data_IF_972042060722
#
_entry.id   IF_972042060722
#
_cell.length_a   1.000
_cell.length_b   1.000
_cell.length_c   1.000
_cell.angle_alpha   90.00
_cell.angle_beta   90.00
_cell.angle_gamma   90.00
#
_symmetry.space_group_name_H-M   'P 1'
#
loop_
_entity.id
_entity.type
_entity.pdbx_description
1 polymer ?
#
# COMPACT_ATOMS: atom_id res chain seq x y z
N UNK A 1 -10.81 34.53 -21.12
CA UNK A 1 -10.69 32.54 -21.22
C UNK A 1 -11.67 32.60 -22.40
N UNK A 2 -11.44 32.38 -23.58
CA UNK A 2 -11.97 31.88 -25.33
C UNK A 2 -13.09 30.34 -25.44
N UNK A 3 -14.09 30.89 -25.58
CA UNK A 3 -15.19 30.09 -25.68
C UNK A 3 -14.68 28.74 -26.05
N UNK A 4 -13.61 28.57 -27.14
CA UNK A 4 -13.67 27.95 -27.79
C UNK A 4 -11.75 27.70 -27.96
N UNK A 5 -11.59 27.37 -26.45
CA UNK A 5 -10.12 26.51 -26.61
C UNK A 5 -10.47 24.72 -26.35
N UNK A 6 -9.53 24.46 -27.86
CA UNK A 6 -9.89 22.87 -27.94
C UNK A 6 -9.50 22.01 -26.70
N UNK A 7 -8.49 22.47 -25.96
CA UNK A 7 -8.80 21.96 -25.29
C UNK A 7 -9.30 21.41 -23.78
N UNK A 8 -10.53 22.20 -23.83
CA UNK A 8 -11.08 22.75 -22.28
C UNK A 8 -12.50 20.99 -23.28
N UNK A 9 -12.50 20.35 -22.39
CA UNK A 9 -13.95 19.33 -22.58
C UNK A 9 -15.23 19.26 -21.80
N UNK A 10 -16.07 18.98 -22.16
CA UNK A 10 -17.33 18.98 -21.22
C UNK A 10 -17.51 17.87 -20.27
N UNK A 11 -17.21 18.87 -18.53
CA UNK A 11 -17.32 18.14 -17.71
C UNK A 11 -18.16 17.02 -17.23
N UNK A 12 -17.89 15.39 -17.51
CA UNK A 12 -18.81 14.39 -17.14
C UNK A 12 -18.39 14.15 -15.99
N UNK A 13 -19.47 13.87 -14.79
CA UNK A 13 -19.71 13.74 -13.51
C UNK A 13 -18.84 12.18 -13.18
N UNK A 14 -18.84 11.54 -13.91
CA UNK A 14 -18.26 10.14 -13.63
C UNK A 14 -16.76 10.30 -13.59
N UNK A 15 -15.94 11.29 -14.33
CA UNK A 15 -14.41 11.32 -14.72
C UNK A 15 -14.53 12.32 -13.31
N UNK A 16 -15.07 13.15 -12.49
CA UNK A 16 -14.86 14.25 -10.98
C UNK A 16 -14.40 12.85 -10.07
N UNK A 17 -14.45 11.70 -10.50
CA UNK A 17 -13.69 10.37 -9.31
C UNK A 17 -12.20 10.58 -9.66
N UNK A 18 -11.49 11.52 -8.72
CA UNK A 18 -10.48 11.93 -9.04
C UNK A 18 -9.24 10.18 -8.70
N UNK A 19 -8.62 10.33 -10.00
CA UNK A 19 -7.78 9.13 -9.82
C UNK A 19 -6.56 8.98 -8.64
N UNK A 20 -6.63 10.55 -7.93
CA UNK A 20 -5.76 11.17 -6.79
C UNK A 20 -5.85 9.69 -5.79
N UNK A 21 -5.33 8.47 -5.52
CA UNK A 21 -5.19 8.01 -4.47
C UNK A 21 -5.15 6.32 -4.30
N UNK A 22 -6.05 5.94 -5.27
CA UNK A 22 -6.68 4.69 -5.42
C UNK A 22 -5.34 3.55 -6.77
N UNK A 23 -4.95 2.85 -6.49
CA UNK A 23 -3.90 2.16 -6.89
C UNK A 23 -4.81 1.49 -8.17
N UNK A 24 -3.75 1.40 -9.65
CA UNK A 24 -4.90 0.84 -10.76
C UNK A 24 -4.71 -0.19 -10.29
N UNK A 25 -6.00 -0.72 -10.67
CA UNK A 25 -6.36 -2.23 -10.98
C UNK A 25 -6.05 -2.56 -12.13
N UNK A 26 -5.52 -3.93 -12.30
CA UNK A 26 -5.18 -4.78 -13.28
C UNK A 26 -6.20 -4.25 -14.29
N UNK A 27 -5.81 -4.29 -15.75
CA UNK A 27 -6.88 -3.98 -16.76
C UNK A 27 -7.64 -2.30 -16.98
N UNK A 28 -7.23 -1.89 -15.83
CA UNK A 28 -7.26 0.13 -16.41
C UNK A 28 -6.45 1.02 -17.20
N UNK A 29 -5.42 -0.18 -17.60
CA UNK A 29 -4.29 0.66 -18.27
C UNK A 29 -4.93 1.64 -19.60
N UNK A 30 -6.02 0.95 -20.24
CA UNK A 30 -7.16 1.40 -21.47
C UNK A 30 -8.19 2.81 -21.23
N UNK A 31 -8.22 2.99 -20.23
CA UNK A 31 -8.96 4.49 -19.48
C UNK A 31 -7.91 5.53 -20.24
N UNK A 32 -7.79 6.03 -20.43
CA UNK A 32 -7.33 7.35 -20.81
C UNK A 32 -7.55 8.78 -19.86
N UNK A 33 -6.39 9.39 -18.70
CA UNK A 33 -7.01 9.90 -18.15
C UNK A 33 -7.37 11.39 -18.21
N UNK A 34 -8.59 11.41 -17.46
CA UNK A 34 -9.24 12.91 -18.04
C UNK A 34 -8.61 13.99 -18.45
N UNK A 35 -9.22 14.70 -19.43
CA UNK A 35 -8.30 15.59 -19.80
C UNK A 35 -7.81 16.51 -19.02
N UNK A 36 -8.73 17.15 -17.80
CA UNK A 36 -8.42 18.13 -16.64
C UNK A 36 -6.91 17.80 -16.05
N UNK A 37 -7.00 16.74 -16.01
CA UNK A 37 -5.88 16.05 -15.39
C UNK A 37 -4.51 15.68 -16.12
N UNK A 38 -4.28 15.93 -17.42
CA UNK A 38 -3.98 16.39 -18.30
C UNK A 38 -3.00 18.03 -18.13
N UNK A 39 -2.47 17.84 -17.23
CA UNK A 39 -1.48 19.69 -17.67
C UNK A 39 -0.93 19.49 -19.05
N UNK A 40 -2.06 19.86 -19.92
CA UNK A 40 -0.74 19.82 -21.78
C UNK A 40 -0.10 21.00 -21.48
N UNK A 41 0.87 20.88 -21.82
CA UNK A 41 1.78 22.09 -22.47
C UNK A 41 0.84 23.11 -22.72
N UNK A 42 0.88 24.12 -22.50
CA UNK A 42 0.10 25.61 -22.94
C UNK A 42 0.86 25.54 -24.40
N UNK A 43 -0.01 25.85 -25.36
CA UNK A 43 0.29 25.75 -27.25
C UNK A 43 0.84 26.76 -27.81
N UNK A 44 1.29 28.01 -26.84
CA UNK A 44 1.54 29.53 -27.37
C UNK A 44 2.95 29.55 -26.32
N UNK A 45 3.79 28.96 -25.87
CA UNK A 45 4.87 29.78 -25.27
C UNK A 45 6.58 30.22 -26.42
N UNK A 46 6.90 31.06 -25.42
CA UNK A 46 8.27 31.06 -26.57
C UNK A 46 9.18 30.13 -25.46
N UNK A 47 10.26 29.78 -26.39
CA UNK A 47 11.37 28.80 -25.58
C UNK A 47 11.92 28.85 -24.37
N UNK A 48 11.64 29.99 -23.95
CA UNK A 48 12.03 30.36 -22.16
C UNK A 48 10.76 30.19 -21.74
N UNK A 49 9.88 30.52 -21.75
CA UNK A 49 7.97 30.46 -21.07
C UNK A 49 7.79 28.85 -20.90
N UNK A 50 8.67 28.20 -21.84
CA UNK A 50 8.58 26.93 -22.07
C UNK A 50 9.44 26.34 -21.20
N UNK A 51 11.04 26.85 -21.06
CA UNK A 51 11.89 25.78 -20.44
C UNK A 51 11.04 26.36 -18.81
N UNK A 52 10.51 27.53 -18.28
CA UNK A 52 9.89 27.51 -17.19
C UNK A 52 9.02 26.91 -16.84
N UNK A 53 7.83 26.48 -17.91
CA UNK A 53 6.86 25.62 -17.47
C UNK A 53 7.43 24.33 -17.06
N UNK A 54 8.58 23.73 -17.84
CA UNK A 54 8.96 21.95 -17.83
C UNK A 54 9.78 22.26 -16.48
N UNK A 55 10.10 23.27 -15.96
CA UNK A 55 11.00 22.86 -14.51
C UNK A 55 10.03 23.18 -13.87
N UNK A 56 8.70 24.16 -13.79
CA UNK A 56 7.72 24.12 -12.89
C UNK A 56 7.21 22.60 -12.64
N UNK A 57 6.91 22.10 -13.84
CA UNK A 57 6.20 20.92 -13.91
C UNK A 57 7.69 19.53 -13.24
N UNK A 58 8.90 19.68 -13.36
CA UNK A 58 9.71 18.76 -12.95
C UNK A 58 9.58 18.95 -11.49
N UNK A 59 9.69 20.23 -11.01
CA UNK A 59 10.02 20.67 -9.14
C UNK A 59 8.86 20.24 -8.62
N UNK A 60 6.61 20.37 -9.00
CA UNK A 60 5.71 19.61 -8.76
C UNK A 60 5.93 18.23 -8.70
N UNK A 61 6.56 17.61 -9.97
CA UNK A 61 6.82 15.77 -9.69
C UNK A 61 7.38 15.60 -8.90
N UNK A 62 8.93 16.04 -9.06
CA UNK A 62 9.52 16.14 -7.48
C UNK A 62 9.39 16.08 -6.38
N UNK A 63 8.31 16.86 -6.21
CA UNK A 63 7.58 16.83 -4.77
C UNK A 63 6.79 15.96 -4.63
N UNK A 64 5.78 15.72 -5.48
CA UNK A 64 4.77 14.26 -5.90
C UNK A 64 5.96 13.04 -5.63
N UNK A 65 6.82 12.64 -6.29
CA UNK A 65 7.41 11.38 -5.83
C UNK A 65 8.23 11.47 -4.92
N UNK A 66 8.74 12.33 -4.09
CA UNK A 66 9.27 12.44 -3.08
C UNK A 66 8.43 11.91 -1.69
N UNK A 67 6.79 12.82 -1.80
CA UNK A 67 5.61 12.73 -0.84
C UNK A 67 5.47 10.86 -0.77
N UNK A 68 5.59 10.81 -2.12
CA UNK A 68 5.13 9.24 -1.94
C UNK A 68 6.09 7.90 -1.26
N UNK A 69 7.43 8.45 -2.03
CA UNK A 69 8.54 7.29 -1.86
C UNK A 69 8.55 8.13 0.15
N UNK A 70 8.36 8.74 1.13
CA UNK A 70 8.41 9.11 2.22
C UNK A 70 6.91 8.69 2.80
N UNK A 71 5.82 8.31 2.22
CA UNK A 71 4.71 7.79 2.67
C UNK A 71 4.69 6.23 2.49
N UNK A 72 5.63 5.82 1.94
CA UNK A 72 5.94 4.39 1.75
C UNK A 72 7.17 3.72 2.82
N UNK A 73 7.89 4.42 2.80
CA UNK A 73 8.89 4.30 4.12
C UNK A 73 8.38 4.38 5.75
N UNK A 74 7.34 5.07 5.70
CA UNK A 74 6.69 5.39 7.06
C UNK A 74 5.60 4.01 7.33
N UNK A 75 4.89 3.45 5.90
CA UNK A 75 4.17 2.54 6.00
C UNK A 75 5.03 1.26 6.36
N UNK A 76 6.13 0.98 5.40
CA UNK A 76 7.01 0.33 6.21
C UNK A 76 7.13 -0.10 7.45
N UNK A 77 7.60 1.30 8.34
CA UNK A 77 8.13 0.88 9.26
C UNK A 77 6.43 0.88 10.72
N UNK A 78 5.95 1.37 9.93
CA UNK A 78 4.80 1.42 10.54
C UNK A 78 4.52 -0.58 10.50
N UNK A 79 4.60 -1.03 9.68
CA UNK A 79 4.05 -2.68 9.15
C UNK A 79 5.05 -3.16 9.79
N UNK A 80 6.26 -3.10 10.28
CA UNK A 80 7.49 -3.71 11.32
C UNK A 80 6.72 -3.21 12.50
N UNK A 81 6.22 -2.65 13.19
CA UNK A 81 5.86 -2.45 14.48
C UNK A 81 4.73 -2.80 14.90
N UNK A 82 3.82 -3.06 13.76
CA UNK A 82 2.38 -4.16 13.69
C UNK A 82 2.92 -5.48 13.94
N UNK A 83 3.71 -6.06 13.22
CA UNK A 83 4.36 -7.46 13.07
C UNK A 83 4.63 -8.13 14.69
N UNK A 84 5.38 -6.84 15.51
CA UNK A 84 5.99 -6.63 16.45
C UNK A 84 5.01 -6.60 17.84
N UNK A 85 4.19 -6.09 17.24
CA UNK A 85 2.80 -5.89 18.48
C UNK A 85 2.57 -7.39 18.38
N UNK A 86 1.56 -7.48 17.01
CA UNK A 86 0.88 -8.80 17.44
C UNK A 86 1.57 -9.73 17.64
N UNK A 87 2.64 -9.67 17.37
CA UNK A 87 3.66 -11.48 17.80
C UNK A 87 3.26 -11.41 19.44
N UNK A 88 4.03 -10.03 20.47
CA UNK A 88 3.66 -9.65 21.36
C UNK A 88 2.43 -10.09 22.29
N UNK A 89 1.47 -9.93 21.44
CA UNK A 89 0.10 -9.98 21.97
C UNK A 89 -0.21 -11.19 21.81
N UNK A 90 -0.39 -12.16 21.21
CA UNK A 90 -0.27 -13.73 20.58
C UNK A 90 0.59 -14.37 21.82
N UNK A 91 1.64 -14.10 22.03
CA UNK A 91 2.69 -14.90 23.12
C UNK A 91 1.85 -14.21 24.41
N UNK A 92 1.71 -13.19 24.41
CA UNK A 92 0.58 -12.76 25.77
C UNK A 92 -0.74 -13.68 26.16
N UNK A 93 -1.52 -13.66 25.07
CA UNK A 93 -2.30 -14.38 25.62
C UNK A 93 -2.36 -15.82 25.44
N UNK A 94 -1.28 -16.04 24.77
CA UNK A 94 -1.20 -17.82 24.53
C UNK A 94 -0.24 -18.29 26.11
N UNK A 95 0.13 -16.98 26.62
CA UNK A 95 0.51 -17.43 28.46
C UNK A 95 -0.43 -17.15 29.30
N UNK A 96 -1.55 -16.09 28.96
CA UNK A 96 -2.81 -15.84 29.74
C UNK A 96 -3.83 -17.12 29.91
N UNK A 97 -4.04 -17.90 28.97
CA UNK A 97 -4.53 -19.12 28.33
C UNK A 97 -4.03 -20.30 29.25
N UNK A 98 -2.71 -20.51 29.01
CA UNK A 98 -2.00 -21.45 29.81
C UNK A 98 -2.37 -21.25 31.17
N UNK A 99 -1.86 -20.45 31.88
CA UNK A 99 -1.99 -20.36 33.33
C UNK A 99 -3.39 -20.14 34.06
N UNK A 100 -4.52 -20.21 33.06
CA UNK A 100 -6.21 -20.35 33.26
C UNK A 100 -6.25 -21.76 33.28
N UNK A 101 -4.97 -22.56 32.37
CA UNK A 101 -5.59 -23.77 32.17
C UNK A 101 -4.72 -24.88 33.77
N UNK A 102 -3.80 -23.59 34.16
CA UNK A 102 -3.14 -24.45 35.51
C UNK A 102 -3.94 -24.33 36.37
N UNK A 103 -4.65 -22.95 36.75
CA UNK A 103 -5.66 -22.40 37.71
C UNK A 103 -6.90 -23.37 38.00
N UNK A 104 -7.33 -23.92 36.50
CA UNK A 104 -8.31 -24.75 36.31
C UNK A 104 -8.56 -26.22 37.68
N UNK A 105 -9.75 -25.99 38.37
CA UNK A 105 -9.75 -27.19 39.76
C UNK A 105 -9.97 -28.06 38.83
N UNK A 106 -9.69 -29.38 39.33
CA UNK A 106 -10.02 -30.44 38.79
C UNK A 106 -11.18 -31.00 38.61
N UNK A 107 -12.13 -30.69 38.84
CA UNK A 107 -14.18 -30.78 38.40
C UNK A 107 -14.11 -29.92 37.50
N UNK A 108 -12.96 -29.04 36.83
CA UNK A 108 -13.58 -28.62 35.65
C UNK A 108 -12.79 -28.83 34.38
N UNK A 109 -12.77 -30.53 34.12
CA UNK A 109 -12.07 -30.37 33.10
C UNK A 109 -12.24 -30.27 31.71
N UNK A 110 -13.65 -29.52 31.38
CA UNK A 110 -14.15 -29.06 30.31
C UNK A 110 -13.58 -27.59 29.84
N UNK A 111 -12.98 -26.71 31.05
CA UNK A 111 -12.33 -25.20 31.00
C UNK A 111 -11.07 -25.42 30.96
N UNK A 112 -10.18 -25.88 31.77
CA UNK A 112 -8.89 -26.78 31.86
C UNK A 112 -8.73 -27.04 30.09
N UNK A 113 -9.69 -27.89 29.76
CA UNK A 113 -9.25 -28.51 28.07
C UNK A 113 -9.71 -27.02 26.96
N UNK A 114 -10.64 -26.27 26.88
CA UNK A 114 -10.72 -25.21 26.28
C UNK A 114 -9.70 -24.56 26.64
N UNK A 115 -9.07 -23.70 27.93
CA UNK A 115 -8.18 -22.37 27.91
C UNK A 115 -6.45 -23.22 27.00
N UNK A 116 -6.33 -24.95 27.27
CA UNK A 116 -5.34 -25.45 26.90
C UNK A 116 -5.74 -25.27 25.40
N UNK A 117 -6.65 -25.23 24.38
CA UNK A 117 -6.96 -25.37 23.15
C UNK A 117 -6.60 -23.64 22.71
N UNK A 118 -7.09 -22.94 23.42
CA UNK A 118 -6.78 -21.22 23.31
C UNK A 118 -5.26 -20.97 22.74
N UNK A 119 -4.55 -21.45 24.27
CA UNK A 119 -3.37 -21.34 24.22
C UNK A 119 -2.51 -22.11 23.42
N UNK A 120 -2.91 -23.16 22.80
CA UNK A 120 -2.39 -23.49 21.99
C UNK A 120 -2.37 -23.13 20.34
N UNK A 121 -4.00 -22.08 20.19
CA UNK A 121 -4.23 -21.47 18.99
C UNK A 121 -3.43 -20.17 18.88
N UNK A 122 -2.91 -19.51 19.95
CA UNK A 122 -2.47 -18.73 20.00
C UNK A 122 -1.16 -18.58 19.62
N UNK A 123 -0.30 -19.91 20.21
CA UNK A 123 1.27 -20.19 20.21
C UNK A 123 1.07 -20.23 18.38
N UNK A 124 0.14 -20.81 18.11
CA UNK A 124 -0.03 -21.20 16.31
C UNK A 124 0.19 -20.16 15.43
N UNK A 125 -0.75 -18.69 16.04
CA UNK A 125 -0.47 -17.72 15.40
C UNK A 125 0.44 -16.89 15.86
N UNK A 126 1.08 -17.03 16.74
CA UNK A 126 2.49 -16.32 16.73
C UNK A 126 3.46 -16.92 15.88
N UNK A 127 3.39 -18.59 15.53
CA UNK A 127 4.51 -18.76 14.45
C UNK A 127 3.79 -18.56 12.91
N UNK A 128 2.60 -18.30 12.56
CA UNK A 128 2.21 -18.30 11.16
C UNK A 128 2.42 -16.89 11.02
N UNK A 129 2.33 -15.35 12.05
CA UNK A 129 3.12 -14.36 11.74
C UNK A 129 4.00 -14.17 12.02
N UNK A 130 5.63 -14.87 12.28
CA UNK A 130 6.56 -15.01 12.20
C UNK A 130 7.29 -15.54 10.94
N UNK A 131 6.66 -16.69 10.40
CA UNK A 131 6.74 -17.41 9.38
C UNK A 131 6.12 -16.58 8.27
N UNK A 132 5.05 -15.55 8.28
CA UNK A 132 5.07 -14.44 7.46
C UNK A 132 5.68 -13.31 7.29
N UNK A 133 6.44 -12.99 8.30
CA UNK A 133 7.64 -11.90 8.65
C UNK A 133 9.08 -12.17 7.98
N UNK A 134 9.20 -13.90 8.34
CA UNK A 134 10.39 -14.31 7.73
C UNK A 134 10.06 -14.25 6.11
N UNK A 135 9.09 -14.70 5.67
CA UNK A 135 9.04 -14.32 4.28
C UNK A 135 9.06 -13.06 3.59
N UNK A 136 9.08 -12.18 4.04
CA UNK A 136 8.29 -10.94 3.52
C UNK A 136 9.65 -10.48 2.55
N UNK A 137 10.89 -10.79 2.76
CA UNK A 137 12.05 -10.62 1.71
C UNK A 137 11.99 -11.06 0.47
N UNK A 138 11.60 -12.48 0.31
CA UNK A 138 11.16 -13.45 -1.00
C UNK A 138 10.32 -12.41 -1.42
N UNK A 139 9.19 -12.01 -1.35
CA UNK A 139 8.20 -12.04 -1.31
C UNK A 139 8.58 -10.00 -1.98
N UNK A 140 9.67 -9.40 -1.72
CA UNK A 140 9.56 -8.18 -1.77
C UNK A 140 10.79 -8.28 -3.38
N UNK A 141 11.62 -9.52 -3.09
CA UNK A 141 12.66 -10.18 -4.33
C UNK A 141 11.55 -10.07 -5.84
N UNK A 142 10.85 -11.23 -5.29
CA UNK A 142 9.50 -11.79 -6.54
C UNK A 142 8.76 -10.35 -6.74
N UNK A 143 8.52 -9.84 -6.60
CA UNK A 143 7.86 -8.24 -6.89
C UNK A 143 8.81 -7.28 -7.62
N UNK A 144 10.26 -6.90 -7.14
CA UNK A 144 10.83 -6.61 -7.79
C UNK A 144 11.24 -6.82 -8.99
N UNK A 145 11.41 -8.50 -9.46
CA UNK A 145 11.86 -9.40 -10.74
C UNK A 145 10.12 -8.87 -11.48
N UNK A 146 8.98 -9.06 -11.17
CA UNK A 146 8.27 -8.88 -11.83
C UNK A 146 8.16 -7.61 -12.57
N UNK A 147 8.58 -6.63 -11.66
CA UNK A 147 8.31 -5.08 -11.98
C UNK A 147 9.93 -4.62 -13.47
N UNK A 148 10.69 -5.61 -12.90
CA UNK A 148 11.79 -5.26 -14.11
C UNK A 148 11.62 -5.95 -15.52
N UNK A 149 11.11 -7.26 -15.20
CA UNK A 149 10.27 -7.76 -16.46
C UNK A 149 9.48 -7.06 -17.15
N UNK A 150 8.33 -6.71 -16.53
CA UNK A 150 7.36 -5.64 -16.95
C UNK A 150 8.07 -4.32 -18.02
N UNK A 151 9.48 -3.81 -17.64
CA UNK A 151 9.78 -2.71 -17.99
C UNK A 151 10.19 -2.99 -19.08
N UNK A 152 10.94 -4.17 -18.94
CA UNK A 152 11.51 -4.83 -20.28
C UNK A 152 10.54 -5.00 -21.28
N UNK A 153 9.70 -5.73 -21.00
CA UNK A 153 8.73 -6.18 -21.86
C UNK A 153 7.63 -4.36 -22.50
N UNK A 154 7.66 -3.72 -22.00
CA UNK A 154 6.93 -2.00 -22.17
C UNK A 154 8.35 -1.38 -23.19
N UNK A 155 9.32 -1.60 -22.78
CA UNK A 155 10.75 -1.01 -23.65
C UNK A 155 10.62 -1.78 -25.02
N UNK A 156 9.84 -3.20 -25.66
CA UNK A 156 10.13 -3.68 -26.64
C UNK A 156 9.14 -3.03 -27.65
#
# INVERSE_FOLDING_TARGET
>A
LARDDQALQPLIREQLKGKSGLSQKPGQTKEAEPWFWRVGRPSNLSDNETNEWIQEMNRVRWFRVRAIRDRALEEREILEQEFSRTLRSFETQAKIWKALAEDCRPQQPGRRAYAEKQGAMYSELGNRCMAAKNGLPKLIQDDLTKEEKKQDHEAK
#
